data_IF_886864328502
#
_entry.id   IF_886864328502
#
_cell.length_a   1.000
_cell.length_b   1.000
_cell.length_c   1.000
_cell.angle_alpha   90.00
_cell.angle_beta   90.00
_cell.angle_gamma   90.00
#
_symmetry.space_group_name_H-M   'P 1'
#
loop_
_entity.id
_entity.type
_entity.pdbx_description
1 polymer ?
#
# COMPACT_ATOMS: atom_id res chain seq x y z
N UNK A 1 0.39 -19.16 6.45
CA UNK A 1 1.37 -17.74 7.03
C UNK A 1 0.63 -16.93 6.62
N UNK A 2 0.37 -16.13 7.26
CA UNK A 2 -0.68 -14.57 7.16
C UNK A 2 0.22 -14.04 6.08
N UNK A 3 -0.50 -13.81 4.92
CA UNK A 3 0.12 -12.83 3.88
C UNK A 3 -0.73 -11.69 4.07
N UNK A 4 0.07 -10.65 3.93
CA UNK A 4 -0.53 -8.95 3.56
C UNK A 4 -0.54 -8.75 2.46
N UNK A 5 -1.90 -8.36 1.83
CA UNK A 5 -2.33 -7.46 1.05
C UNK A 5 -2.32 -6.31 0.20
N UNK A 6 -1.77 -5.99 -0.10
CA UNK A 6 -1.77 -4.14 -0.66
C UNK A 6 -3.22 -3.61 -1.34
N UNK A 7 -4.06 -2.44 -0.70
CA UNK A 7 -4.93 -2.81 -0.71
C UNK A 7 -5.10 -0.95 -1.01
N UNK A 8 -5.98 -0.35 -2.12
CA UNK A 8 -6.24 1.11 -2.09
C UNK A 8 -7.82 1.11 -2.41
N UNK A 9 -7.84 2.70 -1.76
CA UNK A 9 -9.66 2.79 -1.60
C UNK A 9 -9.85 2.94 -3.24
N UNK A 10 -11.31 2.19 -2.77
CA UNK A 10 -11.75 2.07 -4.65
C UNK A 10 -11.12 1.17 -5.61
N UNK A 11 -10.03 0.67 -5.63
CA UNK A 11 -9.32 -0.04 -6.49
C UNK A 11 -8.46 1.26 -7.50
N UNK A 12 -9.05 2.30 -6.86
CA UNK A 12 -7.96 3.51 -7.98
C UNK A 12 -6.67 3.36 -8.66
N UNK A 13 -6.56 3.00 -9.24
CA UNK A 13 -5.29 2.74 -10.15
C UNK A 13 -4.15 4.06 -9.71
N UNK A 14 -4.77 5.29 -9.78
CA UNK A 14 -4.42 6.75 -9.91
C UNK A 14 -3.14 6.69 -8.56
N UNK A 15 -3.95 6.78 -7.52
CA UNK A 15 -2.99 6.53 -6.45
C UNK A 15 -2.14 5.40 -6.00
N UNK A 16 -1.85 4.46 -6.52
CA UNK A 16 -1.14 3.34 -6.82
C UNK A 16 0.26 4.02 -7.32
N UNK A 17 -0.82 4.65 -8.41
CA UNK A 17 0.32 5.32 -9.17
C UNK A 17 1.52 6.80 -9.00
N UNK A 18 0.40 7.30 -8.19
CA UNK A 18 1.07 8.52 -7.26
C UNK A 18 2.11 8.45 -6.14
N UNK A 19 1.87 6.90 -4.83
CA UNK A 19 2.42 6.27 -4.29
C UNK A 19 4.01 5.81 -4.93
N UNK A 20 3.74 5.04 -6.02
CA UNK A 20 5.04 4.43 -6.45
C UNK A 20 5.96 5.56 -7.41
N UNK A 21 5.18 6.49 -7.90
CA UNK A 21 5.83 8.03 -8.12
C UNK A 21 7.16 8.72 -6.97
N UNK A 22 6.28 8.45 -5.59
CA UNK A 22 6.27 9.17 -4.64
C UNK A 22 7.49 8.95 -4.11
N UNK A 23 7.90 7.60 -3.81
CA UNK A 23 8.99 6.87 -3.59
C UNK A 23 9.69 5.87 -4.53
N UNK A 24 9.65 6.22 -5.91
CA UNK A 24 10.12 5.62 -7.10
C UNK A 24 10.28 4.11 -6.42
N UNK A 25 8.74 3.63 -6.61
CA UNK A 25 8.98 1.80 -6.26
C UNK A 25 7.88 1.65 -7.45
N UNK A 26 7.46 0.30 -7.64
CA UNK A 26 7.18 -0.32 -8.61
C UNK A 26 5.58 -1.65 -7.75
N UNK A 27 5.19 -0.84 -6.85
CA UNK A 27 3.96 -1.99 -6.08
C UNK A 27 2.77 -1.79 -6.86
N UNK A 28 2.45 -2.89 -6.80
CA UNK A 28 0.45 -3.00 -7.86
C UNK A 28 -0.59 -3.73 -6.51
N UNK A 29 -1.85 -3.19 -7.02
CA UNK A 29 -2.99 -3.35 -6.25
C UNK A 29 -2.83 -4.98 -5.85
N UNK A 30 -3.12 -5.59 -5.01
CA UNK A 30 -3.62 -7.20 -4.85
C UNK A 30 -2.40 -7.51 -4.48
N UNK A 31 -1.36 -7.00 -4.63
CA UNK A 31 0.34 -7.88 -4.07
C UNK A 31 0.57 -7.94 -2.81
N UNK A 32 0.99 -9.21 -2.86
CA UNK A 32 1.60 -9.81 -1.35
C UNK A 32 2.49 -9.54 -1.05
N UNK A 33 2.81 -8.85 0.05
CA UNK A 33 3.39 -8.56 1.00
C UNK A 33 3.92 -9.13 2.22
N UNK A 34 5.73 -9.98 2.05
CA UNK A 34 6.05 -10.80 3.30
C UNK A 34 5.77 -9.54 4.49
N UNK A 35 5.79 -10.79 5.65
CA UNK A 35 5.28 -9.77 7.07
C UNK A 35 6.58 -9.00 7.31
N UNK A 36 7.79 -9.01 7.06
CA UNK A 36 9.11 -8.56 7.24
C UNK A 36 9.14 -7.38 6.61
N UNK A 37 8.40 -7.20 4.96
CA UNK A 37 8.44 -6.05 4.19
C UNK A 37 7.13 -5.34 4.65
N UNK A 38 6.11 -5.61 5.25
CA UNK A 38 4.97 -5.34 5.78
C UNK A 38 5.31 -3.97 6.20
N UNK A 39 6.13 -4.01 7.55
CA UNK A 39 6.23 -2.58 8.48
C UNK A 39 7.01 -1.46 7.48
N UNK A 40 7.61 -2.37 6.97
CA UNK A 40 8.54 -0.72 5.66
C UNK A 40 7.14 -0.43 4.90
N UNK A 41 6.60 -0.89 4.26
CA UNK A 41 5.07 -0.92 3.18
C UNK A 41 4.32 0.07 3.77
N UNK A 42 3.90 0.01 5.58
CA UNK A 42 2.84 0.44 6.23
C UNK A 42 3.56 1.75 6.32
N UNK A 43 4.73 1.97 6.52
CA UNK A 43 5.10 3.60 7.40
C UNK A 43 5.13 4.35 5.72
N UNK A 44 5.68 3.78 5.01
CA UNK A 44 5.61 4.53 3.37
C UNK A 44 3.88 4.69 2.75
N UNK A 45 3.15 3.83 3.29
CA UNK A 45 1.43 3.99 3.29
C UNK A 45 1.36 5.02 4.20
N UNK A 46 1.35 5.16 5.49
CA UNK A 46 0.86 5.98 5.94
C UNK A 46 1.67 7.69 5.85
N UNK A 47 2.95 7.69 5.62
CA UNK A 47 3.76 8.87 5.23
C UNK A 47 2.79 9.67 3.75
N UNK A 48 2.53 8.70 2.84
CA UNK A 48 1.89 8.99 1.45
C UNK A 48 0.31 10.06 1.74
N UNK A 49 0.12 8.10 3.10
CA UNK A 49 -2.04 8.92 2.86
C UNK A 49 -1.74 10.42 3.52
N UNK A 50 -0.62 10.47 4.94
CA UNK A 50 -1.11 11.94 5.33
C UNK A 50 -0.62 12.78 4.66
N UNK A 51 0.38 12.85 4.07
CA UNK A 51 0.80 14.41 3.14
C UNK A 51 0.31 14.37 1.68
N UNK A 52 0.17 13.13 0.88
CA UNK A 52 -0.31 13.44 -0.77
C UNK A 52 -1.83 13.42 -0.79
N UNK A 53 -2.48 12.27 0.14
CA UNK A 53 -3.29 11.64 -0.09
C UNK A 53 -4.47 12.43 0.89
N UNK A 54 -4.15 12.98 2.22
CA UNK A 54 -5.06 13.51 3.28
C UNK A 54 -5.99 12.94 3.65
N UNK A 55 -6.12 11.39 3.88
CA UNK A 55 -7.02 9.73 3.72
C UNK A 55 -6.40 8.68 4.01
N UNK A 56 -6.23 7.93 4.30
CA UNK A 56 -6.53 6.31 4.23
C UNK A 56 -6.65 5.84 2.97
N UNK A 57 -5.94 5.88 2.01
CA UNK A 57 -5.96 4.98 0.65
C UNK A 57 -5.39 4.19 0.76
N UNK A 58 -4.68 4.21 0.70
CA UNK A 58 -3.21 2.73 0.51
C UNK A 58 -3.00 1.86 2.17
N UNK A 59 -3.29 0.84 2.12
CA UNK A 59 -3.35 -0.06 3.41
C UNK A 59 -2.91 -1.42 3.25
N UNK A 60 -2.35 -1.91 4.17
CA UNK A 60 -2.41 -3.66 3.81
C UNK A 60 -3.40 -4.08 4.63
N UNK A 61 -3.72 -5.19 4.02
CA UNK A 61 -4.93 -6.30 4.59
C UNK A 61 -4.38 -7.38 4.89
N UNK A 62 -4.62 -7.86 6.03
CA UNK A 62 -4.53 -9.51 6.11
C UNK A 62 -5.67 -9.97 5.07
N UNK A 63 -4.66 -11.04 4.31
CA UNK A 63 -5.60 -12.18 3.41
C UNK A 63 -5.55 -13.48 4.35
N UNK A 64 -6.52 -14.05 4.15
CA UNK A 64 -7.30 -15.06 4.73
C UNK A 64 -7.78 -15.34 3.93
N UNK A 65 -6.90 -16.87 3.34
CA UNK A 65 -7.44 -17.54 1.81
C UNK A 65 -7.94 -19.13 2.97
#
# INVERSE_FOLDING_TARGET
>A
MTKMIIKVEKDDINWMKSFNEYFDSTFIIGQEIEREDAEQFQKMADDFNNRIACGLIISLEVSND
#
